data_IF_933475515045
#
_entry.id   IF_933475515045
#
_cell.length_a   1.000
_cell.length_b   1.000
_cell.length_c   1.000
_cell.angle_alpha   90.00
_cell.angle_beta   90.00
_cell.angle_gamma   90.00
#
_symmetry.space_group_name_H-M   'P 1'
#
loop_
_entity.id
_entity.type
_entity.pdbx_description
1 polymer ?
#
# COMPACT_ATOMS: atom_id res chain seq x y z
N UNK A 1 42.81 65.94 -21.54
CA UNK A 1 43.06 66.52 -19.43
C UNK A 1 43.07 64.97 -18.78
N UNK A 2 44.52 65.41 -18.14
CA UNK A 2 44.20 65.45 -16.28
C UNK A 2 43.36 66.64 -15.52
N UNK A 3 43.21 66.12 -14.32
CA UNK A 3 43.80 64.95 -13.14
C UNK A 3 42.51 64.43 -12.85
N UNK A 4 42.39 64.50 -11.64
CA UNK A 4 43.18 64.20 -9.70
C UNK A 4 42.70 62.58 -8.68
N UNK A 5 43.42 61.98 -8.38
CA UNK A 5 42.93 61.30 -7.11
C UNK A 5 41.93 60.55 -6.97
N UNK A 6 41.73 59.91 -5.49
CA UNK A 6 42.94 59.87 -4.09
C UNK A 6 42.33 58.29 -3.78
N UNK A 7 43.43 57.76 -2.96
CA UNK A 7 43.78 56.36 -2.35
C UNK A 7 42.84 56.80 -0.76
N UNK A 8 42.58 56.12 0.09
CA UNK A 8 43.63 54.93 0.42
C UNK A 8 43.43 53.57 0.88
N UNK A 9 44.32 52.51 1.61
CA UNK A 9 44.35 51.45 2.68
C UNK A 9 43.16 50.99 3.45
N UNK A 10 43.29 49.65 3.96
CA UNK A 10 44.23 49.16 4.61
C UNK A 10 44.18 47.53 4.68
N UNK A 11 45.53 47.13 4.28
CA UNK A 11 45.66 45.90 5.21
C UNK A 11 44.87 44.55 5.51
N UNK A 12 44.99 43.61 5.46
CA UNK A 12 45.04 42.59 6.95
C UNK A 12 45.96 41.33 5.64
N UNK A 13 46.47 40.63 6.43
CA UNK A 13 47.38 39.48 6.03
C UNK A 13 46.79 37.95 7.34
N UNK A 14 46.78 36.55 6.49
CA UNK A 14 48.10 36.10 6.99
C UNK A 14 48.77 35.36 5.72
N UNK A 15 49.79 34.92 4.94
CA UNK A 15 51.00 34.25 6.04
C UNK A 15 50.85 33.08 5.09
N UNK A 16 51.55 32.60 3.60
CA UNK A 16 52.16 31.60 3.30
C UNK A 16 53.10 30.54 4.09
N UNK A 17 53.36 29.33 4.50
CA UNK A 17 54.78 28.56 4.40
C UNK A 17 55.51 28.58 3.37
N UNK A 18 56.52 28.45 3.57
CA UNK A 18 57.44 28.06 2.40
C UNK A 18 57.90 26.10 2.47
N UNK A 19 58.38 25.99 0.98
CA UNK A 19 58.19 24.09 0.75
C UNK A 19 59.15 23.27 1.16
N UNK A 20 58.59 22.46 1.29
CA UNK A 20 60.17 21.48 1.60
C UNK A 20 59.59 19.65 2.50
N UNK A 21 58.57 18.73 1.69
CA UNK A 21 59.14 17.57 1.74
C UNK A 21 57.81 17.10 0.74
N UNK A 22 58.76 15.77 -0.46
CA UNK A 22 58.17 15.26 -0.82
C UNK A 22 57.68 13.79 -0.27
N UNK A 23 56.60 13.53 0.01
CA UNK A 23 56.64 12.07 0.15
C UNK A 23 56.39 10.95 -0.18
N UNK A 24 57.31 10.24 0.06
CA UNK A 24 57.39 9.04 -1.11
C UNK A 24 56.15 8.08 -1.09
N UNK A 25 56.07 7.40 -2.43
CA UNK A 25 54.91 6.72 -2.63
C UNK A 25 54.60 5.36 -2.00
N UNK A 26 54.77 4.88 -0.91
CA UNK A 26 55.62 3.64 -0.68
C UNK A 26 54.49 3.11 0.72
N UNK A 27 52.72 3.03 0.47
CA UNK A 27 52.28 1.82 1.30
C UNK A 27 50.93 1.32 0.42
N UNK A 28 50.70 0.83 -0.72
CA UNK A 28 50.25 0.42 -0.84
C UNK A 28 49.44 -0.71 -0.16
N UNK A 29 48.17 -1.48 -0.41
CA UNK A 29 47.90 -2.95 -0.22
C UNK A 29 47.26 -3.10 1.44
N UNK A 30 46.20 -2.39 2.17
CA UNK A 30 45.71 -2.64 3.19
C UNK A 30 44.72 -2.09 3.64
N UNK A 31 44.10 -0.74 2.86
CA UNK A 31 42.33 -0.37 2.89
C UNK A 31 41.37 -1.72 2.45
N UNK A 32 41.78 -2.73 1.87
CA UNK A 32 40.84 -3.46 1.09
C UNK A 32 39.98 -4.17 1.79
N UNK A 33 39.50 -4.37 3.00
CA UNK A 33 39.04 -5.34 4.26
C UNK A 33 38.14 -4.55 4.58
N UNK A 34 37.65 -3.01 5.04
CA UNK A 34 36.75 -2.62 4.91
C UNK A 34 35.84 -2.29 4.35
N UNK A 35 35.92 -2.00 2.70
CA UNK A 35 34.91 -2.05 1.92
C UNK A 35 33.92 -3.18 1.56
N UNK A 36 33.96 -4.58 2.39
CA UNK A 36 33.14 -5.49 1.87
C UNK A 36 32.24 -6.07 2.58
N UNK A 37 31.92 -4.98 3.14
CA UNK A 37 30.88 -5.22 4.81
C UNK A 37 29.72 -4.31 4.12
N UNK A 38 29.40 -3.59 3.23
CA UNK A 38 28.53 -3.21 2.68
C UNK A 38 27.27 -4.52 2.79
N UNK A 39 26.47 -5.15 3.96
CA UNK A 39 25.91 -5.79 3.88
C UNK A 39 24.27 -5.74 3.07
N UNK A 40 23.85 -6.33 2.39
CA UNK A 40 23.04 -6.21 1.33
C UNK A 40 21.73 -6.71 2.17
N UNK A 41 21.17 -6.10 3.50
CA UNK A 41 20.41 -6.24 4.00
C UNK A 41 18.97 -5.62 2.62
N UNK A 42 18.58 -6.17 1.69
CA UNK A 42 17.33 -6.43 1.26
C UNK A 42 16.49 -6.58 2.03
N UNK A 43 15.93 -5.67 3.14
CA UNK A 43 14.89 -5.67 3.51
C UNK A 43 13.79 -6.22 2.87
N UNK A 44 13.07 -7.31 2.63
CA UNK A 44 12.34 -8.19 2.17
C UNK A 44 10.75 -7.40 2.88
N UNK A 45 10.45 -6.51 2.84
CA UNK A 45 9.12 -6.25 2.80
C UNK A 45 8.27 -6.95 2.65
N UNK A 46 7.72 -7.82 3.56
CA UNK A 46 7.02 -8.72 3.91
C UNK A 46 5.54 -8.31 2.99
N UNK A 47 5.16 -8.09 1.93
CA UNK A 47 3.87 -6.89 1.68
C UNK A 47 2.48 -8.29 2.38
N UNK A 48 2.27 -7.66 3.02
CA UNK A 48 1.23 -8.68 4.39
C UNK A 48 0.33 -8.80 3.80
N UNK A 49 0.70 -10.64 3.21
CA UNK A 49 -0.17 -11.55 2.60
C UNK A 49 -1.78 -11.24 2.33
N UNK A 50 -2.22 -11.11 1.40
CA UNK A 50 -3.69 -11.53 1.31
C UNK A 50 -4.65 -12.52 1.48
N UNK A 51 -5.18 -12.88 2.16
CA UNK A 51 -6.16 -13.82 2.46
C UNK A 51 -7.50 -14.27 2.02
N UNK A 52 -8.27 -14.95 1.85
CA UNK A 52 -9.31 -15.63 1.65
C UNK A 52 -10.34 -15.52 2.64
N UNK A 53 -11.16 -15.19 3.06
CA UNK A 53 -12.45 -15.63 4.23
C UNK A 53 -12.07 -17.06 4.70
N UNK A 54 -11.73 -17.87 4.57
CA UNK A 54 -10.63 -19.12 4.99
C UNK A 54 -9.56 -19.31 5.14
N UNK A 55 -8.74 -18.68 5.32
CA UNK A 55 -7.30 -18.29 5.56
C UNK A 55 -6.20 -18.60 4.26
N UNK A 56 -7.18 -18.52 3.25
CA UNK A 56 -6.43 -19.62 2.29
C UNK A 56 -5.85 -18.32 1.44
N UNK A 57 -4.37 -18.26 0.98
CA UNK A 57 -3.62 -17.49 -0.18
C UNK A 57 -4.49 -16.83 -1.46
N UNK A 58 -4.63 -15.68 -1.01
CA UNK A 58 -5.47 -14.82 -1.95
C UNK A 58 -4.27 -14.01 -3.25
N UNK A 59 -3.66 -14.88 -3.88
CA UNK A 59 -2.32 -14.78 -4.55
C UNK A 59 -3.32 -14.10 -5.85
N UNK A 60 -2.13 -12.54 -6.26
CA UNK A 60 -2.60 -11.83 -7.23
C UNK A 60 -3.22 -10.78 -6.51
N UNK A 61 -3.37 -10.58 -5.13
CA UNK A 61 -4.09 -8.94 -4.87
C UNK A 61 -2.83 -8.55 -3.92
N UNK A 62 -3.25 -7.31 -3.86
CA UNK A 62 -2.58 -6.21 -3.45
C UNK A 62 -3.24 -5.52 -2.36
N UNK A 63 -2.65 -4.82 -0.88
CA UNK A 63 -3.31 -4.20 -0.11
C UNK A 63 -3.65 -2.82 -0.33
N UNK A 64 -5.20 -2.92 -0.49
CA UNK A 64 -5.92 -1.54 -1.07
C UNK A 64 -5.92 0.02 -0.08
N UNK A 65 -4.93 -0.05 1.66
CA UNK A 65 -4.56 0.75 2.25
C UNK A 65 -3.39 0.53 2.66
N UNK A 66 -2.37 1.66 2.40
CA UNK A 66 -0.91 1.24 2.68
C UNK A 66 -0.71 1.85 4.02
N UNK A 67 0.05 1.44 4.90
CA UNK A 67 0.51 1.73 6.14
C UNK A 67 -0.60 1.55 7.33
N UNK A 68 -1.23 0.21 7.12
CA UNK A 68 -2.47 0.15 7.99
C UNK A 68 -1.99 -1.25 8.57
N UNK A 69 -2.82 -1.60 9.74
CA UNK A 69 -2.26 -2.86 10.45
C UNK A 69 -3.35 -3.99 9.55
N UNK A 70 -4.16 -3.84 9.12
CA UNK A 70 -5.20 -4.74 7.92
C UNK A 70 -5.60 -3.75 7.35
N UNK A 71 -5.78 -4.46 6.02
CA UNK A 71 -6.54 -3.77 4.60
C UNK A 71 -7.20 -4.96 3.93
N UNK A 72 -8.43 -4.84 3.34
CA UNK A 72 -8.83 -5.51 2.20
C UNK A 72 -7.97 -5.09 1.30
N UNK A 73 -8.04 -6.34 0.08
CA UNK A 73 -6.95 -6.61 -1.07
C UNK A 73 -7.80 -6.71 -2.11
N UNK A 74 -7.29 -5.88 -3.20
CA UNK A 74 -7.87 -5.97 -4.62
C UNK A 74 -7.13 -6.54 -6.42
N UNK A 75 -7.30 -6.96 -6.84
CA UNK A 75 -6.55 -6.36 -7.73
C UNK A 75 -5.91 -5.60 -8.13
N UNK A 76 -4.86 -5.16 -9.37
CA UNK A 76 -4.12 -3.77 -9.95
C UNK A 76 -5.12 -3.06 -10.90
N UNK A 77 -6.08 -3.80 -11.64
CA UNK A 77 -7.15 -3.60 -12.36
C UNK A 77 -8.67 -3.36 -11.70
N UNK A 78 -8.36 -2.92 -10.39
CA UNK A 78 -9.86 -3.04 -9.07
C UNK A 78 -9.59 -1.25 -9.27
N UNK A 79 -10.72 -0.70 -8.82
CA UNK A 79 -10.69 0.55 -7.88
C UNK A 79 -10.91 0.29 -6.54
N UNK A 80 -9.84 0.51 -5.45
CA UNK A 80 -10.45 0.31 -3.82
C UNK A 80 -11.16 1.01 -3.72
N UNK A 81 -12.24 0.98 -2.83
CA UNK A 81 -13.61 2.16 -1.97
C UNK A 81 -13.34 1.36 -0.52
N UNK A 82 -13.30 2.87 -0.01
CA UNK A 82 -13.38 3.23 1.48
C UNK A 82 -13.88 2.19 2.49
N UNK A 83 -15.01 0.82 2.13
CA UNK A 83 -15.47 0.49 2.66
C UNK A 83 -15.26 -1.35 2.82
N UNK A 84 -13.98 -1.64 2.58
CA UNK A 84 -13.37 -2.61 2.48
C UNK A 84 -12.93 -3.40 1.43
N UNK A 85 -13.86 -2.73 0.01
CA UNK A 85 -14.53 -3.58 -1.07
C UNK A 85 -13.55 -3.03 -2.10
N UNK A 86 -13.93 -4.04 -3.38
CA UNK A 86 -13.26 -3.21 -4.55
C UNK A 86 -14.22 -3.31 -5.72
N UNK A 87 -13.85 -1.97 -6.48
CA UNK A 87 -14.93 -2.16 -7.88
C UNK A 87 -14.04 -2.44 -9.16
N UNK A 88 -14.45 -3.89 -9.59
CA UNK A 88 -13.55 -4.69 -10.72
C UNK A 88 -14.12 -4.03 -11.90
N UNK A 89 -13.66 -3.16 -12.71
CA UNK A 89 -13.79 -2.97 -14.01
C UNK A 89 -14.27 -4.16 -14.90
N UNK A 90 -13.45 -5.27 -14.28
CA UNK A 90 -13.19 -6.06 -15.39
C UNK A 90 -14.67 -6.72 -15.54
N UNK A 91 -15.37 -7.49 -14.33
CA UNK A 91 -16.38 -7.75 -14.05
C UNK A 91 -17.85 -6.70 -13.61
N UNK A 92 -17.72 -5.58 -13.78
CA UNK A 92 -18.54 -4.41 -14.07
C UNK A 92 -18.91 -4.08 -12.86
N UNK A 93 -18.79 -4.94 -11.84
CA UNK A 93 -19.62 -4.47 -10.14
C UNK A 93 -18.23 -4.58 -8.82
N UNK A 94 -18.95 -4.14 -7.71
CA UNK A 94 -18.26 -4.31 -6.51
C UNK A 94 -18.14 -5.84 -6.04
N UNK A 95 -17.05 -6.30 -5.55
CA UNK A 95 -16.30 -7.50 -5.10
C UNK A 95 -15.75 -7.23 -3.62
N UNK A 96 -16.16 -8.34 -3.43
CA UNK A 96 -15.60 -8.57 -2.38
C UNK A 96 -14.25 -9.66 -2.40
N UNK A 97 -12.84 -9.64 -2.58
CA UNK A 97 -11.81 -9.89 -2.88
C UNK A 97 -10.92 -10.72 -1.21
N UNK A 98 -9.73 -9.99 -1.05
CA UNK A 98 -8.50 -10.52 0.03
C UNK A 98 -8.95 -9.85 1.42
N UNK A 99 -8.16 -9.98 2.71
CA UNK A 99 -8.25 -9.45 3.78
C UNK A 99 -6.36 -9.98 3.87
N UNK A 100 -5.70 -8.64 4.23
CA UNK A 100 -4.43 -8.79 5.10
C UNK A 100 -4.12 -9.64 6.64
N UNK A 101 -5.53 -9.10 7.09
CA UNK A 101 -5.99 -10.34 8.40
C UNK A 101 -6.97 -11.29 7.74
N UNK A 102 -5.96 -12.42 7.93
CA UNK A 102 -6.20 -13.86 8.28
C UNK A 102 -7.35 -14.11 8.69
N UNK A 103 -7.45 -13.99 10.07
CA UNK A 103 -8.22 -13.82 10.65
C UNK A 103 -10.28 -13.17 10.60
N UNK A 104 -10.18 -12.24 9.23
CA UNK A 104 -11.44 -11.72 9.14
C UNK A 104 -11.82 -10.72 10.06
N UNK A 105 -11.57 -10.35 10.78
CA UNK A 105 -12.03 -9.51 12.28
C UNK A 105 -11.53 -8.28 12.07
N UNK A 106 -10.58 -7.67 11.00
CA UNK A 106 -10.31 -6.03 11.06
C UNK A 106 -11.57 -5.65 10.32
N UNK A 107 -11.90 -4.29 10.86
CA UNK A 107 -13.32 -3.87 9.90
C UNK A 107 -13.05 -3.10 8.74
N UNK A 108 -11.51 -3.57 8.81
CA UNK A 108 -11.14 -2.86 7.08
C UNK A 108 -11.56 -3.88 6.35
N UNK A 109 -11.92 -4.72 6.23
CA UNK A 109 -11.86 -6.14 5.52
C UNK A 109 -13.78 -6.92 5.87
N UNK A 110 -14.55 -6.17 4.62
CA UNK A 110 -16.33 -6.90 4.64
C UNK A 110 -16.17 -7.87 4.31
N UNK A 111 -17.02 -8.02 5.53
CA UNK A 111 -17.91 -9.55 5.59
C UNK A 111 -18.95 -9.90 4.93
N UNK A 112 -19.00 -8.95 3.67
CA UNK A 112 -19.79 -9.46 2.81
C UNK A 112 -19.74 -10.66 2.05
N UNK A 113 -20.62 -11.67 1.80
CA UNK A 113 -20.66 -12.42 1.26
C UNK A 113 -19.40 -14.02 1.74
N UNK A 114 -19.34 -13.57 2.95
CA UNK A 114 -17.98 -13.91 3.87
C UNK A 114 -18.89 -16.08 4.64
N UNK A 115 -19.66 -16.63 3.07
CA UNK A 115 -20.67 -17.94 3.62
C UNK A 115 -19.54 -19.02 2.82
N UNK A 116 -19.91 -19.87 3.46
CA UNK A 116 -19.20 -21.36 3.04
C UNK A 116 -19.35 -21.17 1.46
N UNK A 117 -20.08 -21.13 0.48
CA UNK A 117 -19.94 -20.90 -1.12
C UNK A 117 -18.87 -19.64 -1.47
N UNK A 118 -18.26 -18.83 -0.73
CA UNK A 118 -17.74 -17.65 -1.00
C UNK A 118 -16.27 -17.25 -0.44
N UNK A 119 -16.16 -18.44 0.87
CA UNK A 119 -15.35 -17.97 1.58
C UNK A 119 -13.74 -18.87 1.35
N UNK A 120 -13.46 -19.10 -0.11
CA UNK A 120 -12.26 -19.56 -0.93
C UNK A 120 -11.90 -18.79 -2.33
N UNK A 121 -12.43 -17.70 -1.91
CA UNK A 121 -12.04 -16.85 -3.71
C UNK A 121 -12.82 -15.37 -3.50
N UNK A 122 -13.29 -15.02 -4.56
CA UNK A 122 -13.71 -13.56 -4.74
C UNK A 122 -15.38 -13.64 -4.83
N UNK A 123 -16.01 -12.85 -4.23
CA UNK A 123 -17.61 -12.80 -4.44
C UNK A 123 -18.27 -11.82 -5.33
N UNK A 124 -18.64 -11.87 -5.97
CA UNK A 124 -19.57 -10.89 -6.66
C UNK A 124 -20.60 -10.26 -6.16
N UNK A 125 -20.79 -9.33 -5.71
CA UNK A 125 -21.96 -8.12 -4.86
C UNK A 125 -22.82 -7.30 -5.87
N UNK A 126 -24.06 -7.58 -5.37
CA UNK A 126 -25.04 -6.95 -6.01
C UNK A 126 -25.40 -5.68 -5.16
N UNK A 127 -25.36 -4.15 -5.57
CA UNK A 127 -25.49 -3.46 -3.74
C UNK A 127 -27.35 -3.61 -4.05
N UNK A 128 -27.93 -4.09 -2.71
CA UNK A 128 -29.40 -4.21 -2.35
C UNK A 128 -29.75 -2.58 -2.02
N UNK A 129 -29.74 -1.55 -2.81
CA UNK A 129 -30.42 0.08 -2.80
C UNK A 129 -28.78 0.88 -3.16
N UNK A 130 -29.02 2.17 -2.72
CA UNK A 130 -28.08 2.59 -2.65
C UNK A 130 -26.77 2.33 -2.53
N UNK A 131 -25.66 2.42 -2.90
CA UNK A 131 -24.45 2.00 -2.22
C UNK A 131 -23.37 2.51 -1.54
N UNK A 132 -23.85 3.25 0.01
CA UNK A 132 -23.44 3.31 0.69
C UNK A 132 -24.28 2.72 2.27
N UNK A 133 -25.48 2.70 1.94
CA UNK A 133 -26.58 2.17 2.97
C UNK A 133 -27.52 1.01 2.30
N UNK A 134 -27.42 0.41 1.67
CA UNK A 134 -28.17 -0.78 0.99
C UNK A 134 -27.21 -1.89 1.35
N UNK A 135 -27.64 -3.09 1.79
CA UNK A 135 -26.82 -3.81 1.88
C UNK A 135 -26.19 -4.57 0.38
N UNK A 136 -25.22 -6.08 0.40
CA UNK A 136 -25.02 -6.58 -0.52
C UNK A 136 -25.55 -8.20 -0.47
N UNK A 137 -25.77 -8.32 -1.99
CA UNK A 137 -26.29 -9.42 -2.22
C UNK A 137 -25.27 -10.25 -2.87
N UNK A 138 -25.49 -11.89 -2.44
CA UNK A 138 -24.06 -12.40 -3.10
C UNK A 138 -24.27 -13.09 -4.38
N UNK A 139 -23.37 -12.45 -5.50
CA UNK A 139 -23.51 -13.37 -6.70
C UNK A 139 -25.07 -12.65 -7.74
N UNK A 140 -24.47 -12.32 -9.02
CA UNK A 140 -25.68 -11.09 -9.85
C UNK A 140 -26.16 -12.22 -10.57
N UNK A 141 -26.14 -13.61 -10.40
CA UNK A 141 -27.10 -14.38 -12.00
C UNK A 141 -28.09 -15.07 -11.75
N UNK A 142 -28.47 -15.14 -10.51
CA UNK A 142 -29.98 -15.86 -10.54
C UNK A 142 -30.71 -16.08 -9.44
N UNK A 143 -30.10 -15.41 -7.98
CA UNK A 143 -30.76 -15.19 -7.20
C UNK A 143 -30.63 -13.55 -6.70
N UNK A 144 -29.75 -12.81 -6.83
CA UNK A 144 -29.07 -11.97 -6.68
C UNK A 144 -30.35 -10.62 -6.48
N UNK A 145 -31.08 -10.45 -7.19
CA UNK A 145 -32.07 -9.65 -7.19
C UNK A 145 -33.13 -9.97 -6.11
N UNK A 146 -33.52 -11.05 -5.40
CA UNK A 146 -35.04 -11.50 -4.63
C UNK A 146 -34.48 -11.14 -3.47
N UNK A 147 -32.73 -11.70 -3.23
CA UNK A 147 -32.71 -10.77 -2.44
C UNK A 147 -32.19 -9.06 -1.80
N UNK A 148 -32.51 -8.27 -2.62
CA UNK A 148 -32.59 -6.98 -2.55
C UNK A 148 -34.62 -6.89 -2.03
N UNK A 149 -35.60 -8.01 -2.50
CA UNK A 149 -36.49 -7.93 -2.10
C UNK A 149 -37.14 -8.48 -0.45
N UNK A 150 -36.22 -8.97 0.17
CA UNK A 150 -36.32 -9.24 1.58
C UNK A 150 -35.80 -8.00 2.47
N UNK A 151 -34.86 -7.53 1.89
CA UNK A 151 -34.22 -6.21 2.48
C UNK A 151 -34.93 -5.11 2.45
N UNK A 152 -35.89 -5.04 1.80
CA UNK A 152 -36.57 -3.80 1.58
C UNK A 152 -37.89 -3.53 2.13
N UNK A 153 -38.59 -4.94 2.69
CA UNK A 153 -39.62 -5.10 3.52
C UNK A 153 -39.15 -4.51 4.61
N UNK A 154 -40.24 -3.89 5.08
CA UNK A 154 -40.93 -3.23 6.39
C UNK A 154 -40.69 -3.70 7.69
N UNK A 155 -40.90 -4.84 7.38
CA UNK A 155 -41.76 -5.64 8.47
C UNK A 155 -41.01 -7.26 8.88
N UNK A 156 -39.15 -7.19 8.52
CA UNK A 156 -38.58 -8.58 8.85
C UNK A 156 -38.00 -8.22 10.10
N UNK A 157 -38.17 -9.21 11.23
CA UNK A 157 -37.84 -9.04 12.54
C UNK A 157 -35.92 -9.09 12.93
N UNK A 158 -35.14 -9.15 11.92
CA UNK A 158 -34.52 -8.92 11.26
C UNK A 158 -33.07 -8.40 11.29
N UNK A 159 -33.97 -7.01 12.24
CA UNK A 159 -33.64 -5.38 12.10
C UNK A 159 -34.32 -4.77 13.45
N UNK A 160 -33.77 -5.54 14.45
CA UNK A 160 -34.24 -4.95 16.36
C UNK A 160 -32.63 -5.87 16.57
#
# INVERSE_FOLDING_TARGET
MLPLTSHPSTSSHPHLPPPGSTISVSMQISMNVAFAIVVLFSFATSEPGCFYPDGTDAIGLSPCISNTTASHCCRDSDTCLTHGLCFSRDMGTVVRRGCTDQTWKSPQCSTACNTEKFRSGDAMLTPCGLYATGGYCCNPFETGRSCCDYRLRPSDPANL
#
